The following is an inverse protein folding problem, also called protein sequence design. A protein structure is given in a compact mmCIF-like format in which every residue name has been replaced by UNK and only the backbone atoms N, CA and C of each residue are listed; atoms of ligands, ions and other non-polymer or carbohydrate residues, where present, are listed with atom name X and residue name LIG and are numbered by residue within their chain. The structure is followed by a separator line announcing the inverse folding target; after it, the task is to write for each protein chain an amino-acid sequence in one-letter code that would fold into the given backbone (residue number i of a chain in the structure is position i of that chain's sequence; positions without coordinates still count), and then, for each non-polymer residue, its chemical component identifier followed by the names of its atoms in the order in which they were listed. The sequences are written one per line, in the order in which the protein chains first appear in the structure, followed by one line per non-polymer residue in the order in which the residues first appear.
data_IF_980649597261
#
_entry.id   IF_980649597261
#
_cell.length_a   1.000
_cell.length_b   1.000
_cell.length_c   1.000
_cell.angle_alpha   90.00
_cell.angle_beta   90.00
_cell.angle_gamma   90.00
#
_symmetry.space_group_name_H-M   'P 1'
#
loop_
_entity.id
_entity.type
_entity.pdbx_description
1 polymer ?
#
# COMPACT_ATOMS: atom_id res chain seq x y z
N UNK A 1 2.85 -17.56 -5.70
CA UNK A 1 1.53 -17.78 -5.88
C UNK A 1 1.19 -16.16 -5.67
N UNK A 2 0.81 -15.62 -6.60
CA UNK A 2 0.44 -14.17 -6.88
C UNK A 2 -0.90 -13.70 -6.04
N UNK A 3 -1.42 -13.05 -5.49
CA UNK A 3 -2.80 -12.62 -4.88
C UNK A 3 -2.21 -10.99 -4.97
N UNK A 4 -3.56 -10.63 -5.64
CA UNK A 4 -3.96 -9.18 -5.91
C UNK A 4 -4.70 -8.79 -4.68
N UNK A 5 -5.22 -7.44 -4.81
CA UNK A 5 -6.17 -6.97 -3.50
C UNK A 5 -7.84 -7.53 -4.00
N UNK A 6 -8.09 -7.36 -2.58
CA UNK A 6 -9.33 -8.26 -2.61
C UNK A 6 -10.37 -7.39 -3.00
N UNK A 7 -10.16 -5.76 -2.68
CA UNK A 7 -11.31 -5.17 -2.47
C UNK A 7 -11.30 -4.12 -3.39
N UNK A 8 -10.06 -4.57 -4.66
CA UNK A 8 -10.09 -3.78 -6.11
C UNK A 8 -11.27 -2.95 -6.63
N UNK A 9 -13.02 -3.67 -6.76
CA UNK A 9 -13.81 -3.39 -7.60
C UNK A 9 -14.38 -2.71 -6.58
N UNK A 10 -14.23 -2.20 -4.98
CA UNK A 10 -15.29 -1.43 -4.33
C UNK A 10 -14.47 0.00 -3.92
N UNK A 11 -13.19 -0.56 -4.07
CA UNK A 11 -11.96 0.53 -3.65
C UNK A 11 -11.54 1.85 -4.79
N UNK A 12 -12.23 1.30 -5.72
CA UNK A 12 -12.02 2.11 -7.22
C UNK A 12 -13.31 2.31 -8.20
N UNK A 13 -13.61 2.74 -9.02
CA UNK A 13 -14.47 3.37 -10.42
C UNK A 13 -15.02 1.52 -10.76
N UNK A 14 -16.58 1.33 -10.42
CA UNK A 14 -16.59 -0.21 -10.64
C UNK A 14 -16.65 -0.22 -12.05
N UNK A 15 -16.65 0.78 -13.26
CA UNK A 15 -16.46 0.72 -14.46
C UNK A 15 -15.28 0.19 -15.53
N UNK A 16 -14.31 0.33 -14.44
CA UNK A 16 -12.80 -0.05 -14.67
C UNK A 16 -12.80 -1.77 -14.72
N UNK A 17 -13.77 -2.28 -13.99
CA UNK A 17 -13.55 -3.68 -13.89
C UNK A 17 -15.06 -4.59 -13.34
N UNK A 18 -15.62 -4.48 -14.37
CA UNK A 18 -17.18 -4.64 -14.39
C UNK A 18 -17.59 -5.59 -14.25
N UNK A 19 -17.06 -6.50 -14.65
CA UNK A 19 -17.05 -8.51 -14.33
C UNK A 19 -16.33 -9.08 -14.11
N UNK A 20 -15.29 -8.33 -13.03
CA UNK A 20 -14.45 -8.59 -12.59
C UNK A 20 -14.29 -9.03 -10.75
N UNK A 21 -14.23 -10.10 -10.31
CA UNK A 21 -14.40 -10.09 -9.15
C UNK A 21 -12.92 -10.62 -8.03
N UNK A 22 -12.79 -9.82 -7.17
CA UNK A 22 -11.53 -10.25 -6.24
C UNK A 22 -12.28 -10.64 -5.30
N UNK A 23 -11.19 -11.01 -4.37
CA UNK A 23 -11.73 -11.41 -2.67
C UNK A 23 -10.71 -11.86 -2.21
N UNK A 24 -10.89 -12.34 -0.28
CA UNK A 24 -10.22 -13.18 0.12
C UNK A 24 -10.88 -15.06 0.05
N UNK A 25 -10.15 -16.15 -0.42
CA UNK A 25 -10.53 -16.94 -1.02
C UNK A 25 -9.64 -18.49 -0.45
N UNK A 26 -9.71 -18.16 0.98
CA UNK A 26 -8.62 -19.46 1.39
C UNK A 26 -8.63 -20.76 0.80
N UNK A 27 -10.03 -21.21 0.30
CA UNK A 27 -9.95 -22.61 -0.28
C UNK A 27 -9.50 -22.30 -0.98
N UNK A 28 -9.45 -21.31 -2.16
CA UNK A 28 -8.50 -21.32 -3.49
C UNK A 28 -7.27 -21.19 -3.48
N UNK A 29 -6.67 -20.32 -2.45
CA UNK A 29 -5.28 -19.99 -2.02
C UNK A 29 -4.55 -21.60 -1.59
N UNK A 30 -5.74 -22.42 -0.51
CA UNK A 30 -5.19 -24.03 -0.05
C UNK A 30 -5.05 -24.69 -1.72
N UNK A 31 -5.77 -24.70 -2.55
CA UNK A 31 -5.78 -25.32 -3.60
C UNK A 31 -4.67 -25.21 -4.34
N UNK A 32 -4.16 -23.72 -4.53
CA UNK A 32 -2.78 -23.47 -5.44
C UNK A 32 -1.58 -23.83 -4.71
N UNK A 33 -1.54 -23.59 -3.00
CA UNK A 33 -0.58 -24.12 -2.53
C UNK A 33 -0.27 -25.58 -2.73
N UNK A 34 -0.85 -26.54 -2.28
CA UNK A 34 -1.48 -28.14 -2.35
C UNK A 34 -0.71 -28.27 -3.83
N UNK A 35 -1.54 -28.02 -4.96
CA UNK A 35 -0.89 -27.78 -6.42
C UNK A 35 0.41 -27.88 -6.60
N UNK A 36 1.01 -26.75 -6.10
CA UNK A 36 2.06 -26.42 -6.00
C UNK A 36 3.22 -27.18 -5.49
N UNK A 37 2.66 -27.45 -4.31
CA UNK A 37 3.72 -28.51 -3.45
C UNK A 37 3.39 -30.14 -4.66
N UNK A 38 2.35 -30.46 -5.09
CA UNK A 38 2.25 -31.43 -5.60
C UNK A 38 3.50 -31.47 -7.27
N UNK A 39 3.45 -30.70 -7.74
CA UNK A 39 4.05 -30.27 -8.80
C UNK A 39 6.01 -30.39 -8.16
N UNK A 40 5.98 -30.09 -6.85
CA UNK A 40 7.61 -30.68 -6.58
C UNK A 40 7.90 -28.75 -5.91
N UNK A 41 7.05 -28.42 -5.62
CA UNK A 41 7.78 -27.20 -5.24
C UNK A 41 8.12 -27.08 -3.21
N UNK A 42 9.37 -27.07 -3.68
CA UNK A 42 10.08 -27.03 -1.81
C UNK A 42 9.98 -26.10 -1.17
N UNK A 43 10.01 -24.60 -1.62
CA UNK A 43 9.63 -23.30 -0.94
C UNK A 43 8.25 -23.16 -1.56
N UNK A 44 7.01 -22.74 -1.04
CA UNK A 44 5.49 -22.00 -1.46
C UNK A 44 6.14 -20.58 -1.13
N UNK A 45 5.85 -19.48 -1.84
CA UNK A 45 6.17 -17.82 -1.06
C UNK A 45 4.78 -17.79 -1.70
N UNK A 46 3.88 -16.78 -1.21
CA UNK A 46 2.98 -15.76 -1.77
C UNK A 46 3.37 -14.72 -1.73
N UNK A 47 2.87 -13.85 -2.72
CA UNK A 47 3.22 -12.36 -2.65
C UNK A 47 1.94 -11.37 -3.38
N UNK A 48 1.54 -10.90 -1.83
CA UNK A 48 0.27 -10.38 -1.59
C UNK A 48 0.29 -9.27 -2.00
N UNK A 49 -0.85 -8.65 -1.97
CA UNK A 49 -1.19 -7.13 -1.90
C UNK A 49 -2.35 -7.49 -1.04
N UNK A 50 -3.25 -8.20 0.01
CA UNK A 50 -4.18 -7.88 0.76
C UNK A 50 -3.90 -6.79 1.99
N UNK A 51 -3.06 -6.81 2.24
CA UNK A 51 -2.42 -6.06 3.46
C UNK A 51 -1.93 -6.76 4.69
N UNK A 52 -1.46 -6.25 5.60
CA UNK A 52 -0.58 -7.22 6.56
C UNK A 52 -1.60 -7.58 7.42
N UNK A 53 -2.42 -7.51 7.56
CA UNK A 53 -3.28 -7.96 9.07
C UNK A 53 -4.41 -9.24 8.29
N UNK A 54 -4.54 -8.94 7.16
CA UNK A 54 -5.11 -9.71 6.37
C UNK A 54 -4.42 -11.17 6.15
N UNK A 55 -2.74 -10.59 5.73
CA UNK A 55 -1.88 -11.63 5.57
C UNK A 55 -1.75 -12.54 6.47
N UNK A 56 -1.76 -11.54 7.91
CA UNK A 56 -1.34 -12.50 9.02
C UNK A 56 -2.23 -13.48 9.44
N UNK A 57 -3.70 -13.05 9.17
CA UNK A 57 -4.91 -13.80 9.48
C UNK A 57 -5.04 -15.45 8.28
N UNK A 58 -4.87 -14.61 6.95
CA UNK A 58 -4.68 -15.81 6.02
C UNK A 58 -3.29 -16.76 6.35
N UNK A 59 -2.47 -16.54 6.91
CA UNK A 59 -1.44 -17.34 6.89
C UNK A 59 -1.92 -18.54 8.56
N UNK A 60 -2.67 -18.14 9.44
CA UNK A 60 -2.74 -18.86 10.39
C UNK A 60 -3.79 -19.67 9.61
N UNK A 61 -4.92 -19.66 8.41
CA UNK A 61 -5.80 -20.64 7.81
C UNK A 61 -5.31 -21.25 7.27
N UNK A 62 -4.73 -20.91 6.02
CA UNK A 62 -3.63 -21.52 4.78
C UNK A 62 -2.22 -22.40 5.42
N UNK A 63 -2.72 -23.60 5.06
CA UNK A 63 -1.41 -24.34 5.43
C UNK A 63 -0.21 -24.60 3.94
N UNK A 64 0.80 -25.00 4.33
CA UNK A 64 2.28 -25.25 3.33
C UNK A 64 2.60 -23.91 2.75
N UNK A 65 2.29 -22.79 3.07
CA UNK A 65 2.61 -21.53 2.62
C UNK A 65 4.59 -21.18 3.82
N UNK A 66 5.09 -21.05 2.81
CA UNK A 66 6.58 -20.90 3.68
C UNK A 66 6.56 -19.02 4.01
N UNK A 67 6.41 -18.69 3.22
CA UNK A 67 6.31 -16.98 3.43
C UNK A 67 4.87 -16.19 2.56
N UNK A 68 4.59 -15.07 3.40
CA UNK A 68 4.07 -14.05 2.76
C UNK A 68 4.59 -12.77 2.25
N UNK A 69 4.95 -12.33 0.90
CA UNK A 69 5.66 -11.13 0.88
C UNK A 69 4.40 -9.87 0.80
N UNK A 70 4.06 -9.58 1.74
CA UNK A 70 2.69 -8.68 1.50
C UNK A 70 2.85 -6.91 1.06
N UNK A 71 2.14 -5.98 0.87
CA UNK A 71 2.36 -4.89 0.04
C UNK A 71 0.93 -4.17 0.57
N UNK A 72 0.68 -3.62 0.42
CA UNK A 72 -0.97 -2.45 0.78
C UNK A 72 -0.91 -1.41 1.49
N UNK A 73 -0.92 -2.15 2.54
CA UNK A 73 -0.57 -1.49 3.91
C UNK A 73 0.68 -0.58 4.17
N UNK A 74 1.78 -0.67 3.01
CA UNK A 74 2.90 -0.24 3.11
C UNK A 74 4.22 -0.32 4.57
N UNK A 75 3.51 -1.49 5.30
CA UNK A 75 4.61 -1.30 6.75
C UNK A 75 6.14 -1.88 6.51
N UNK A 76 6.62 -1.12 7.01
CA UNK A 76 8.37 -1.47 7.66
C UNK A 76 8.62 -2.41 8.15
N UNK A 77 8.27 -3.95 7.75
CA UNK A 77 8.54 -4.94 8.57
C UNK A 77 9.60 -5.38 8.87
N UNK A 78 10.78 -4.87 10.16
CA UNK A 78 11.74 -5.28 10.00
C UNK A 78 12.25 -6.94 10.14
N UNK A 79 11.61 -7.36 10.93
CA UNK A 79 11.68 -8.98 11.06
C UNK A 79 10.36 -9.75 10.90
N UNK A 80 10.46 -10.79 10.04
CA UNK A 80 8.84 -11.31 9.91
C UNK A 80 8.28 -11.77 10.74
N UNK A 81 6.82 -11.40 10.55
CA UNK A 81 5.96 -12.37 11.57
C UNK A 81 6.02 -13.68 11.26
N UNK A 82 6.34 -14.82 12.77
CA UNK A 82 5.97 -16.11 12.71
C UNK A 82 4.53 -16.37 12.98
N UNK A 83 3.75 -16.87 11.82
CA UNK A 83 2.36 -17.33 12.13
C UNK A 83 2.16 -18.47 12.32
N UNK A 84 1.54 -19.19 13.13
CA UNK A 84 0.97 -20.70 13.33
C UNK A 84 -0.01 -20.74 12.49
N UNK A 85 0.08 -22.06 11.90
CA UNK A 85 -1.16 -22.70 11.45
C UNK A 85 -1.21 -24.03 11.83
N UNK A 86 -2.42 -24.79 11.82
CA UNK A 86 -2.60 -26.04 11.78
C UNK A 86 -1.24 -27.39 11.05
N UNK A 87 -0.54 -26.96 10.24
CA UNK A 87 0.33 -27.53 9.58
C UNK A 87 1.99 -27.33 9.83
N UNK A 88 1.97 -25.93 10.58
CA UNK A 88 3.14 -25.31 10.44
C UNK A 88 3.16 -24.23 10.84
N UNK A 89 4.16 -23.02 10.23
CA UNK A 89 4.55 -21.78 10.43
C UNK A 89 5.03 -21.01 9.05
N UNK A 90 3.97 -19.93 8.94
CA UNK A 90 4.26 -18.52 7.74
C UNK A 90 4.93 -17.82 8.57
N UNK A 91 5.92 -17.43 7.67
CA UNK A 91 6.75 -16.24 7.82
C UNK A 91 5.62 -14.66 6.92
N UNK A 92 5.56 -13.95 7.59
CA UNK A 92 4.48 -12.87 7.03
C UNK A 92 5.71 -11.73 7.07
N UNK A 93 5.75 -10.74 6.17
CA UNK A 93 6.56 -9.41 6.49
C UNK A 93 5.99 -8.00 4.69
N UNK A 94 6.22 -7.40 5.30
CA UNK A 94 6.02 -6.08 4.28
C UNK A 94 7.45 -5.12 4.08
N UNK A 95 8.06 -5.12 3.13
CA UNK A 95 8.92 -3.91 3.10
C UNK A 95 9.17 -2.54 2.81
N UNK A 96 7.86 -1.89 3.66
CA UNK A 96 7.25 -0.31 3.37
C UNK A 96 6.61 0.14 2.40
N UNK A 97 7.08 1.12 1.78
CA UNK A 97 6.58 1.59 0.02
C UNK A 97 7.47 2.83 -0.39
N UNK A 98 7.53 3.24 -1.80
CA UNK A 98 8.27 4.45 -1.68
C UNK A 98 9.49 3.94 -2.37
N UNK A 99 10.09 2.21 -2.48
CA UNK A 99 11.06 1.87 -2.43
C UNK A 99 12.49 2.22 -1.66
N UNK A 100 11.31 2.74 0.14
CA UNK A 100 12.38 3.13 0.59
C UNK A 100 13.00 1.97 1.49
N UNK A 101 12.33 0.17 1.29
CA UNK A 101 13.38 -0.47 1.72
C UNK A 101 13.54 -1.69 0.73
N UNK A 102 14.43 -2.53 1.02
CA UNK A 102 14.33 -4.13 0.11
C UNK A 102 14.40 -4.99 0.84
N UNK A 103 13.30 -5.84 1.17
CA UNK A 103 13.03 -7.21 1.79
C UNK A 103 14.12 -8.16 1.53
N UNK A 104 14.88 -8.96 2.11
CA UNK A 104 15.46 -9.86 1.55
C UNK A 104 15.54 -11.40 2.28
N UNK A 105 14.84 -12.09 2.15
CA UNK A 105 14.73 -13.47 2.68
C UNK A 105 15.44 -14.50 2.09
N UNK A 106 16.73 -14.87 2.72
CA UNK A 106 17.27 -16.02 2.24
C UNK A 106 16.78 -17.57 3.00
N UNK A 107 16.69 -18.44 2.38
CA UNK A 107 16.15 -20.03 2.91
C UNK A 107 16.97 -20.80 3.24
N UNK A 108 17.15 -21.30 3.63
CA UNK A 108 18.04 -22.90 3.59
C UNK A 108 17.11 -24.12 3.48
N UNK A 109 17.14 -24.70 2.59
CA UNK A 109 16.32 -25.86 2.40
C UNK A 109 17.19 -27.05 1.96
N UNK A 110 16.64 -28.18 2.58
CA UNK A 110 17.05 -29.47 3.17
C UNK A 110 15.93 -30.35 2.99
N UNK A 111 16.27 -31.58 2.24
CA UNK A 111 14.94 -32.63 2.58
C UNK A 111 13.64 -32.20 2.27
N UNK A 112 13.58 -31.29 1.06
CA UNK A 112 12.58 -30.70 0.52
C UNK A 112 11.68 -29.46 1.35
N UNK A 113 12.21 -29.10 2.60
CA UNK A 113 11.61 -28.72 3.21
C UNK A 113 12.78 -27.19 4.14
N UNK A 114 11.94 -26.19 4.33
CA UNK A 114 13.02 -24.77 4.65
C UNK A 114 13.21 -25.27 5.96
N UNK A 115 14.30 -25.31 6.52
CA UNK A 115 15.08 -25.65 7.78
C UNK A 115 15.29 -24.22 8.55
N UNK A 116 15.84 -23.49 7.94
CA UNK A 116 15.97 -22.00 8.33
C UNK A 116 15.73 -20.82 7.49
N UNK A 117 15.84 -19.93 8.02
CA UNK A 117 15.54 -18.32 6.90
C UNK A 117 16.62 -17.59 7.86
N UNK A 118 16.86 -16.56 7.48
CA UNK A 118 17.60 -15.13 7.35
C UNK A 118 16.81 -14.17 6.47
N UNK A 119 16.48 -13.21 7.38
CA UNK A 119 15.75 -11.94 7.17
C UNK A 119 16.91 -10.48 6.87
N UNK A 120 16.65 -9.65 5.93
CA UNK A 120 17.34 -8.25 6.44
C UNK A 120 16.20 -7.30 5.37
N UNK A 121 15.78 -6.08 6.25
CA UNK A 121 15.29 -5.22 5.59
C UNK A 121 16.26 -3.78 5.28
N UNK A 122 16.65 -3.69 4.27
CA UNK A 122 17.99 -2.65 3.60
C UNK A 122 17.47 -1.42 3.55
N UNK A 123 17.86 -0.70 3.87
CA UNK A 123 16.83 0.73 3.77
C UNK A 123 17.87 0.98 2.71
N UNK A 124 17.08 2.14 1.64
CA UNK A 124 17.46 2.50 0.28
C UNK A 124 17.68 4.16 0.34
N UNK A 125 19.13 4.42 0.89
CA UNK A 125 19.81 5.59 1.05
C UNK A 125 20.19 5.87 -0.69
N UNK A 126 19.35 6.48 -1.66
CA UNK A 126 20.12 7.49 -2.87
C UNK A 126 21.22 8.28 -2.22
N UNK A 127 21.74 8.90 -1.40
CA UNK A 127 23.01 9.33 -1.25
C UNK A 127 24.09 8.61 -1.28
N UNK A 128 23.67 7.19 -0.56
CA UNK A 128 25.05 6.35 -0.08
C UNK A 128 24.83 4.89 -1.10
N UNK A 129 24.28 5.03 -2.13
CA UNK A 129 24.25 4.10 -2.97
C UNK A 129 24.43 4.68 -4.60
N UNK A 130 25.42 4.22 -5.55
CA UNK A 130 25.78 4.84 -6.66
C UNK A 130 24.17 4.03 -7.23
N UNK A 131 23.71 5.16 -8.48
CA UNK A 131 22.82 5.03 -9.28
C UNK A 131 22.80 4.13 -10.41
N UNK A 132 22.66 3.01 -10.20
CA UNK A 132 22.40 2.21 -12.03
C UNK A 132 22.86 3.32 -13.27
N UNK A 133 23.36 3.27 -14.28
CA UNK A 133 23.64 4.57 -15.18
C UNK A 133 22.73 4.17 -16.00
N UNK A 134 22.17 3.10 -16.37
CA UNK A 134 21.08 2.53 -16.97
C UNK A 134 19.69 2.84 -17.02
N UNK A 135 19.24 3.02 -15.86
CA UNK A 135 18.24 3.06 -14.75
C UNK A 135 18.28 5.08 -15.19
N UNK A 136 19.25 5.09 -14.49
CA UNK A 136 19.15 6.63 -14.28
C UNK A 136 18.74 7.57 -15.93
N UNK A 137 20.00 7.13 -17.02
CA UNK A 137 19.13 7.20 -18.47
C UNK A 137 18.05 7.18 -18.74
N UNK A 138 16.96 6.32 -18.56
CA UNK A 138 16.46 5.60 -18.79
C UNK A 138 15.22 6.61 -17.88
N UNK A 139 15.02 6.90 -16.72
CA UNK A 139 14.04 7.98 -15.64
C UNK A 139 14.57 9.33 -16.26
N UNK A 140 15.64 9.74 -17.01
CA UNK A 140 16.02 11.05 -16.91
C UNK A 140 15.13 10.93 -18.51
N UNK A 141 15.62 10.41 -19.97
CA UNK A 141 14.83 10.47 -21.08
C UNK A 141 13.45 10.58 -21.16
N UNK A 142 12.61 9.20 -20.28
CA UNK A 142 11.16 9.37 -19.94
C UNK A 142 10.84 10.53 -19.48
N UNK A 143 11.25 11.41 -18.49
CA UNK A 143 10.96 12.37 -17.64
C UNK A 143 11.23 13.64 -18.61
N UNK A 144 12.15 13.69 -19.36
CA UNK A 144 12.48 15.01 -20.69
C UNK A 144 11.22 15.97 -21.05
N UNK A 145 10.21 15.14 -21.69
CA UNK A 145 9.25 16.08 -22.06
C UNK A 145 8.42 16.76 -21.58
N UNK A 146 8.52 16.24 -19.58
CA UNK A 146 7.27 17.19 -18.82
C UNK A 146 8.46 17.45 -17.45
N UNK A 147 9.52 17.67 -17.53
CA UNK A 147 10.51 18.65 -17.06
C UNK A 147 10.21 19.73 -16.08
N UNK A 148 9.52 20.77 -17.06
CA UNK A 148 9.02 22.21 -17.06
C UNK A 148 7.95 22.05 -15.67
N UNK A 149 7.13 21.24 -16.62
CA UNK A 149 5.97 20.86 -15.69
C UNK A 149 6.37 20.24 -14.47
N UNK A 150 6.91 19.33 -14.02
CA UNK A 150 7.13 18.16 -13.06
C UNK A 150 7.77 19.33 -11.86
N UNK A 151 8.71 20.45 -12.34
CA UNK A 151 9.78 21.19 -11.70
C UNK A 151 9.01 22.87 -11.76
N UNK A 152 7.57 22.96 -11.78
CA UNK A 152 6.91 23.94 -11.36
C UNK A 152 6.86 24.44 -10.10
N UNK A 153 7.33 25.15 -9.58
CA UNK A 153 7.31 25.67 -8.30
C UNK A 153 5.97 26.27 -7.62
N UNK A 154 5.28 26.04 -6.75
CA UNK A 154 3.58 26.28 -6.70
C UNK A 154 3.92 27.58 -5.58
N UNK A 155 4.54 26.45 -4.32
CA UNK A 155 4.68 27.51 -3.11
C UNK A 155 6.17 26.92 -2.04
N UNK A 156 5.57 27.05 -1.09
CA UNK A 156 7.40 26.70 -0.19
C UNK A 156 6.24 26.71 1.24
N UNK A 157 6.59 25.39 1.67
CA UNK A 157 5.90 25.43 3.17
C UNK A 157 6.89 25.13 3.98
N UNK A 158 6.49 26.21 5.21
CA UNK A 158 7.48 26.47 6.32
C UNK A 158 7.19 25.46 7.41
N UNK A 159 5.85 24.38 7.02
CA UNK A 159 5.67 23.24 7.63
C UNK A 159 5.83 22.05 7.45
N UNK A 160 5.83 21.02 8.20
CA UNK A 160 6.13 20.03 7.74
C UNK A 160 5.24 18.85 7.26
N UNK A 161 5.60 19.20 5.74
CA UNK A 161 3.88 18.22 5.28
C UNK A 161 3.87 16.45 5.45
N UNK A 162 3.15 15.51 5.07
CA UNK A 162 2.67 14.75 5.89
C UNK A 162 1.30 14.06 5.37
N UNK A 163 1.22 12.47 4.58
CA UNK A 163 0.34 12.25 4.65
C UNK A 163 -0.46 11.20 4.74
N UNK A 164 0.55 10.10 5.64
CA UNK A 164 0.10 8.83 6.31
C UNK A 164 -0.82 9.53 7.96
N UNK A 165 -1.32 8.78 8.26
CA UNK A 165 -2.23 9.06 9.63
C UNK A 165 -3.04 8.35 9.36
N UNK A 166 -4.05 7.90 10.17
CA UNK A 166 -5.26 7.26 10.42
C UNK A 166 -6.53 8.36 10.75
N UNK A 167 -6.46 9.52 11.41
CA UNK A 167 -7.18 10.14 11.71
C UNK A 167 -6.92 12.08 10.18
N UNK A 168 -5.40 11.92 10.37
CA UNK A 168 -5.41 13.13 9.43
C UNK A 168 -3.44 13.34 9.24
N UNK A 169 -3.88 13.88 7.94
CA UNK A 169 -2.20 14.81 7.78
C UNK A 169 -1.95 15.74 7.20
N UNK A 170 -1.02 16.62 7.61
CA UNK A 170 -0.85 18.17 7.12
C UNK A 170 -0.91 18.43 5.84
N UNK A 171 -0.69 17.40 4.76
CA UNK A 171 -0.83 17.23 3.66
C UNK A 171 -1.80 17.61 2.75
N UNK A 172 -3.39 16.23 4.01
CA UNK A 172 -4.83 16.42 3.28
C UNK A 172 -5.30 17.38 4.35
N UNK A 173 -5.04 18.24 5.30
CA UNK A 173 -5.22 19.71 5.72
C UNK A 173 -4.91 20.68 4.38
N UNK A 174 -3.89 20.83 3.59
CA UNK A 174 -3.81 21.93 2.71
C UNK A 174 -4.54 21.31 1.38
N UNK A 175 -4.80 19.91 1.13
CA UNK A 175 -5.65 19.88 -0.05
C UNK A 175 -7.30 20.08 0.55
N UNK A 176 -7.80 19.73 1.85
CA UNK A 176 -9.32 20.28 2.09
C UNK A 176 -9.40 21.64 2.38
N UNK A 177 -8.15 22.01 2.79
CA UNK A 177 -8.42 23.66 3.11
C UNK A 177 -8.33 24.39 1.72
N UNK A 178 -7.60 24.32 0.41
CA UNK A 178 -7.94 24.72 -0.89
C UNK A 178 -9.41 24.22 -1.57
N UNK A 179 -9.98 23.05 -1.71
CA UNK A 179 -10.68 22.53 -1.66
C UNK A 179 -12.21 23.37 -1.00
N UNK A 180 -12.07 23.54 0.13
CA UNK A 180 -13.22 24.36 0.82
C UNK A 180 -13.08 25.65 0.05
N UNK A 181 -11.92 26.61 0.17
CA UNK A 181 -12.03 27.28 -0.36
C UNK A 181 -12.16 28.21 -2.03
N UNK A 182 -11.69 27.55 -2.51
CA UNK A 182 -11.98 27.36 -4.19
C UNK A 182 -13.42 26.98 -4.16
N UNK A 183 -14.07 25.91 -3.86
CA UNK A 183 -15.51 25.14 -3.87
C UNK A 183 -16.33 26.07 -3.00
N UNK A 184 -16.41 26.58 -2.17
CA UNK A 184 -17.41 27.39 -1.10
C UNK A 184 -17.89 26.19 -0.09
N UNK A 185 -16.85 25.20 0.54
CA UNK A 185 -17.40 24.03 0.84
C UNK A 185 -17.42 24.33 2.63
N UNK A 186 -18.89 24.42 3.47
CA UNK A 186 -18.17 24.14 5.15
C UNK A 186 -17.71 23.33 5.43
N UNK A 187 -17.17 22.00 4.45
CA UNK A 187 -16.69 20.77 4.92
C UNK A 187 -16.07 19.77 3.68
N UNK A 188 -14.84 19.27 3.61
CA UNK A 188 -14.66 18.72 2.49
C UNK A 188 -13.70 17.20 3.11
N UNK A 189 -13.68 16.37 2.57
CA UNK A 189 -13.12 15.07 2.18
C UNK A 189 -11.98 14.92 1.66
N UNK A 190 -10.85 14.39 2.21
CA UNK A 190 -9.57 13.95 1.33
C UNK A 190 -9.52 12.53 1.60
N UNK A 191 -9.40 11.53 0.48
CA UNK A 191 -9.12 10.52 0.41
C UNK A 191 -7.75 9.78 1.65
N UNK A 192 -8.10 9.02 2.40
CA UNK A 192 -6.92 9.00 3.61
C UNK A 192 -5.86 7.87 2.74
N UNK A 193 -5.21 7.91 1.56
CA UNK A 193 -4.48 7.61 0.70
C UNK A 193 -2.89 7.21 1.32
N UNK A 194 -2.30 5.91 1.56
CA UNK A 194 -1.14 5.92 2.11
C UNK A 194 0.02 6.07 1.24
N UNK A 195 -0.36 6.20 0.12
CA UNK A 195 0.93 6.60 -1.01
C UNK A 195 0.95 8.33 -0.88
N UNK A 196 1.99 8.54 -1.06
CA UNK A 196 2.43 9.90 -0.99
C UNK A 196 3.89 10.12 -0.48
N UNK A 197 4.33 11.42 -0.99
CA UNK A 197 6.25 11.58 -0.09
C UNK A 197 5.69 13.10 0.93
N UNK A 198 6.57 13.04 1.45
CA UNK A 198 6.93 14.19 2.85
C UNK A 198 8.07 15.17 1.94
N UNK A 199 7.18 16.61 3.12
CA UNK A 199 8.16 17.55 2.76
C UNK A 199 8.70 17.57 3.80
N UNK A 200 9.83 18.56 3.98
CA UNK A 200 10.17 19.38 5.36
C UNK A 200 10.35 20.30 5.17
N UNK A 201 10.42 21.41 6.37
CA UNK A 201 10.16 22.81 6.04
C UNK A 201 10.91 23.76 5.80
N UNK A 202 10.46 24.47 4.84
CA UNK A 202 11.28 24.97 3.82
C UNK A 202 11.86 24.15 2.22
N UNK A 203 11.06 23.09 2.04
CA UNK A 203 11.17 22.42 1.16
C UNK A 203 10.35 23.58 0.08
N UNK A 204 10.25 22.77 -1.38
CA UNK A 204 8.99 23.71 -2.34
C UNK A 204 8.17 22.82 -2.55
N UNK A 205 6.88 22.98 -2.33
CA UNK A 205 5.59 22.27 -3.26
C UNK A 205 5.67 22.15 -4.85
N UNK A 206 6.20 21.78 -5.29
CA UNK A 206 6.27 21.85 -7.07
C UNK A 206 5.16 20.83 -7.31
N UNK A 207 4.87 20.83 -8.70
CA UNK A 207 3.57 19.86 -9.49
C UNK A 207 3.74 18.28 -9.45
N UNK A 208 5.18 17.61 -9.30
CA UNK A 208 5.44 16.63 -9.06
C UNK A 208 5.33 16.48 -7.75
N UNK A 209 5.47 17.40 -6.63
CA UNK A 209 5.19 17.01 -5.11
C UNK A 209 3.72 17.42 -4.96
N UNK A 210 2.44 18.12 -5.53
CA UNK A 210 1.22 18.06 -5.59
C UNK A 210 0.79 16.79 -6.40
N UNK A 211 1.13 16.08 -7.43
CA UNK A 211 1.30 15.24 -8.36
C UNK A 211 1.11 13.46 -7.28
N UNK A 212 2.20 13.77 -6.56
CA UNK A 212 3.04 12.79 -5.56
C UNK A 212 1.44 11.99 -4.11
N UNK A 213 0.70 13.40 -4.50
CA UNK A 213 0.03 13.68 -3.01
C UNK A 213 -1.72 12.81 -4.29
N UNK A 214 -2.25 13.39 -5.32
CA UNK A 214 -3.29 13.43 -6.13
C UNK A 214 -3.52 12.67 -7.45
N UNK A 215 -2.33 12.13 -7.87
CA UNK A 215 -2.41 11.41 -9.39
C UNK A 215 -3.53 10.25 -9.14
N UNK A 216 -4.36 10.27 -9.28
CA UNK A 216 -5.52 9.15 -9.37
C UNK A 216 -5.96 9.57 -10.57
N UNK A 217 -6.27 8.68 -11.75
CA UNK A 217 -6.95 8.24 -12.77
C UNK A 217 -8.14 9.17 -13.28
N UNK A 218 -9.10 9.50 -11.89
CA UNK A 218 -10.32 9.66 -11.82
C UNK A 218 -10.45 11.36 -10.19
N UNK A 219 -9.66 11.97 -11.17
CA UNK A 219 -9.47 13.13 -9.98
C UNK A 219 -10.03 14.88 -10.06
N UNK A 220 -11.03 13.83 -10.23
CA UNK A 220 -12.67 15.08 -10.74
C UNK A 220 -12.82 15.44 -8.89
N UNK A 221 -12.92 16.92 -8.67
CA UNK A 221 -13.57 16.97 -7.25
C UNK A 221 -15.24 17.60 -7.41
N UNK A 222 -15.61 17.36 -6.10
CA UNK A 222 -17.31 17.78 -6.26
C UNK A 222 -17.26 18.18 -5.18
N UNK A 223 -18.69 19.23 -5.89
CA UNK A 223 -19.52 19.71 -4.02
C UNK A 223 -20.65 19.33 -4.38
N UNK A 224 -21.49 18.63 -2.96
CA UNK A 224 -22.68 18.15 -2.70
C UNK A 224 -23.36 18.56 -1.51
N UNK A 225 -24.50 18.88 -1.26
CA UNK A 225 -24.95 18.97 -0.55
C UNK A 225 -25.23 17.64 0.25
N UNK A 226 -24.66 17.70 1.91
CA UNK A 226 -24.82 16.67 2.84
C UNK A 226 -25.58 16.99 4.22
N UNK A 227 -26.44 16.15 4.65
CA UNK A 227 -27.00 16.50 5.75
C UNK A 227 -26.16 16.40 6.93
N UNK A 228 -25.73 16.73 7.93
CA UNK A 228 -24.86 16.27 9.17
C UNK A 228 -24.96 14.92 9.63
N UNK A 229 -26.23 14.25 9.37
CA UNK A 229 -26.50 12.53 9.51
C UNK A 229 -25.71 11.82 8.05
N UNK A 230 -25.97 12.10 7.12
CA UNK A 230 -24.96 11.54 6.53
C UNK A 230 -23.26 11.67 6.31
N UNK A 231 -23.14 13.06 6.98
CA UNK A 231 -21.70 12.90 7.75
C UNK A 231 -21.37 12.05 8.23
N UNK A 232 -22.16 12.14 9.46
CA UNK A 232 -21.82 11.40 10.50
C UNK A 232 -22.06 9.54 10.23
N UNK A 233 -22.85 8.91 9.28
CA UNK A 233 -23.04 8.07 9.15
C UNK A 233 -21.68 7.10 8.21
N UNK A 234 -21.46 8.53 7.09
CA UNK A 234 -19.91 7.85 6.29
C UNK A 234 -18.95 7.98 7.16
N UNK A 235 -18.49 8.86 8.11
CA UNK A 235 -17.55 8.81 9.65
C UNK A 235 -17.53 7.07 9.89
N UNK A 236 -18.79 7.11 10.64
CA UNK A 236 -19.08 5.56 11.45
C UNK A 236 -18.83 4.40 10.90
N UNK A 237 -19.08 4.19 9.18
CA UNK A 237 -18.89 3.23 8.21
C UNK A 237 -17.27 3.17 8.06
N UNK A 238 -16.91 4.15 7.78
CA UNK A 238 -15.09 4.53 7.70
C UNK A 238 -14.49 3.73 8.90
N UNK A 239 -14.66 4.29 10.22
CA UNK A 239 -14.27 3.63 11.39
C UNK A 239 -14.66 2.66 11.58
N UNK A 240 -15.80 1.43 11.24
CA UNK A 240 -16.80 0.77 11.52
C UNK A 240 -15.51 -0.48 10.80
N UNK A 241 -14.92 -0.04 9.42
CA UNK A 241 -14.49 -0.55 8.40
C UNK A 241 -12.73 -0.44 8.95
N UNK A 242 -12.28 0.71 9.38
CA UNK A 242 -11.02 0.43 9.58
C UNK A 242 -10.36 -0.05 10.92
N UNK A 243 -11.27 0.01 11.81
CA UNK A 243 -10.90 -0.52 13.25
C UNK A 243 -11.69 -1.89 13.73
N UNK A 244 -12.25 -2.61 12.63
CA UNK A 244 -12.36 -3.57 12.74
C UNK A 244 -11.44 -4.87 13.44
N UNK A 245 -12.39 -5.58 14.38
CA UNK A 245 -11.50 -6.74 15.09
C UNK A 245 -11.02 -7.62 14.16
N UNK A 246 -12.08 -7.53 13.23
CA UNK A 246 -11.61 -8.88 11.96
C UNK A 246 -10.90 -8.17 11.34
N UNK A 247 -9.54 -9.12 10.66
CA UNK A 247 -8.73 -8.12 9.29
C UNK A 247 -9.76 -8.33 7.89
N UNK A 248 -10.56 -9.32 8.19
CA UNK A 248 -11.20 -9.70 6.42
C UNK A 248 -12.10 -8.84 6.48
N UNK A 249 -12.07 -7.93 7.20
CA UNK A 249 -13.78 -6.83 7.32
C UNK A 249 -12.64 -5.32 6.81
N UNK A 250 -11.27 -5.56 7.16
CA UNK A 250 -10.77 -4.00 7.15
C UNK A 250 -10.21 -4.33 5.58
N UNK A 251 -11.01 -2.83 4.86
CA UNK A 251 -10.95 -2.89 3.10
C UNK A 251 -9.72 -1.64 2.73
N UNK A 252 -9.33 -0.95 3.98
CA UNK A 252 -8.23 0.09 3.79
C UNK A 252 -6.93 0.20 4.79
N UNK A 253 -6.45 1.30 4.44
CA UNK A 253 -6.22 1.36 5.81
C UNK A 253 -4.97 2.11 6.26
#
# INVERSE_FOLDING_TARGET
IGQAFPYTPIANPRWMVPDWSFGIRDDSMQKWVDEARAKGAQVVIVLSHNGMDVDLKMASRVTGIDAIFGGHTHDGVPQPVKIKNAKGTTLVTNAGSNGKFLGVMDFEVKGKRVTSFKYRLLPVFSNLLPADPAMDAYIKKVRAPYESKLSEKLAVSDDFLYRRGNFNGTWDQLLVDAMMEVKGADAAFSPGFRWGTTLLPGDAITMERLMDQTAITYPQTTLTNMTGEMIKTIMEDVADNLFNADPYYQHGG
#
